data_IF_338019852729
#
_entry.id   IF_338019852729
#
_cell.length_a   1.000
_cell.length_b   1.000
_cell.length_c   1.000
_cell.angle_alpha   90.00
_cell.angle_beta   90.00
_cell.angle_gamma   90.00
#
_symmetry.space_group_name_H-M   'P 1'
#
loop_
_entity.id
_entity.type
_entity.pdbx_description
1 polymer ?
#
# COMPACT_ATOMS: atom_id res chain seq x y z
N UNK A 1 12.75 -31.91 22.16
CA UNK A 1 11.96 -31.08 23.16
C UNK A 1 12.18 -29.65 22.83
N UNK A 2 10.79 -29.60 22.68
CA UNK A 2 10.86 -28.02 21.99
C UNK A 2 10.72 -27.43 23.11
N UNK A 3 12.08 -26.20 23.79
CA UNK A 3 11.64 -25.35 24.93
C UNK A 3 10.90 -23.99 24.72
N UNK A 4 10.18 -23.80 25.75
CA UNK A 4 8.94 -22.47 25.65
C UNK A 4 9.74 -21.19 24.48
N UNK A 5 9.29 -20.84 23.91
CA UNK A 5 8.97 -19.89 22.83
C UNK A 5 9.79 -19.01 24.02
N UNK A 6 10.99 -17.89 23.57
CA UNK A 6 11.65 -17.03 24.35
C UNK A 6 10.34 -15.90 24.11
N UNK A 7 9.96 -15.38 25.36
CA UNK A 7 8.89 -14.27 25.75
C UNK A 7 9.18 -13.15 25.52
N UNK A 8 8.46 -12.47 24.69
CA UNK A 8 9.45 -10.94 24.39
C UNK A 8 8.75 -10.42 25.74
N UNK A 9 9.91 -9.29 26.22
CA UNK A 9 9.43 -8.33 27.17
C UNK A 9 8.79 -6.98 26.84
N UNK A 10 8.08 -6.55 27.65
CA UNK A 10 6.95 -5.34 27.37
C UNK A 10 7.56 -4.12 26.73
N UNK A 11 9.20 -4.39 27.44
CA UNK A 11 10.18 -3.06 25.94
C UNK A 11 10.10 -3.32 24.67
N UNK A 12 10.41 -4.77 24.34
CA UNK A 12 10.90 -5.66 23.35
C UNK A 12 9.12 -5.15 22.25
N UNK A 13 7.92 -5.48 23.02
CA UNK A 13 6.84 -5.36 22.55
C UNK A 13 6.31 -3.84 22.27
N UNK A 14 6.80 -3.11 23.10
CA UNK A 14 6.60 -1.77 22.90
C UNK A 14 7.47 -0.99 21.51
N UNK A 15 8.81 -1.45 21.72
CA UNK A 15 9.82 -1.39 20.45
C UNK A 15 9.23 -1.58 19.42
N UNK A 16 9.23 -2.83 19.25
CA UNK A 16 8.25 -3.60 18.12
C UNK A 16 7.14 -2.63 17.07
N UNK A 17 6.36 -2.16 18.17
CA UNK A 17 4.82 -1.66 17.84
C UNK A 17 5.10 -0.21 17.46
N UNK A 18 6.56 0.78 17.96
CA UNK A 18 7.03 1.36 17.65
C UNK A 18 7.49 1.24 16.14
N UNK A 19 8.34 0.66 16.02
CA UNK A 19 8.96 0.29 14.66
C UNK A 19 8.20 -0.05 13.53
N UNK A 20 6.89 -1.11 13.91
CA UNK A 20 6.15 -0.90 13.20
C UNK A 20 5.18 0.72 12.39
N UNK A 21 4.91 1.42 13.39
CA UNK A 21 4.07 2.89 13.61
C UNK A 21 4.74 3.26 12.41
N UNK A 22 6.34 3.40 12.60
CA UNK A 22 7.65 4.05 11.04
C UNK A 22 7.17 3.69 10.34
N UNK A 23 7.33 2.31 10.07
CA UNK A 23 7.06 1.47 8.85
C UNK A 23 5.72 1.75 8.16
N UNK A 24 4.78 1.84 9.20
CA UNK A 24 3.24 2.46 8.56
C UNK A 24 3.81 3.95 7.85
N UNK A 25 4.17 4.54 8.44
CA UNK A 25 4.09 6.55 8.31
C UNK A 25 4.93 6.43 7.14
N UNK A 26 5.93 5.66 6.41
CA UNK A 26 6.78 5.22 5.27
C UNK A 26 5.68 4.85 4.44
N UNK A 27 5.63 3.84 4.84
CA UNK A 27 3.74 3.16 3.38
C UNK A 27 3.21 4.07 3.39
N UNK A 28 2.44 4.85 4.09
CA UNK A 28 1.53 5.94 3.63
C UNK A 28 1.98 7.34 2.93
N UNK A 29 3.29 7.52 3.19
CA UNK A 29 3.69 8.34 2.79
C UNK A 29 4.13 8.45 1.16
N UNK A 30 4.44 6.81 0.65
CA UNK A 30 4.69 6.53 -0.18
C UNK A 30 3.47 6.31 -1.04
N UNK A 31 2.59 5.38 -0.41
CA UNK A 31 1.47 5.58 -0.78
C UNK A 31 1.17 6.97 -1.46
N UNK A 32 0.97 7.94 -0.77
CA UNK A 32 0.63 9.39 -1.36
C UNK A 32 1.16 9.97 -2.21
N UNK A 33 2.43 9.28 -2.64
CA UNK A 33 3.22 10.12 -3.72
C UNK A 33 2.98 9.25 -5.21
N UNK A 34 3.10 8.13 -4.49
CA UNK A 34 2.55 7.46 -6.34
C UNK A 34 0.96 7.07 -6.24
N UNK A 35 0.21 7.65 -5.68
CA UNK A 35 -1.23 7.96 -5.72
C UNK A 35 -1.37 8.90 -6.63
N UNK A 36 -0.55 10.39 -6.02
CA UNK A 36 -0.48 11.57 -7.55
C UNK A 36 -0.07 11.25 -8.45
N UNK A 37 1.34 10.37 -8.48
CA UNK A 37 1.99 9.96 -9.79
C UNK A 37 0.93 9.36 -10.27
N UNK A 38 0.36 8.14 -10.14
CA UNK A 38 -0.82 7.52 -10.79
C UNK A 38 -1.73 8.40 -11.52
N UNK A 39 -2.51 9.36 -10.54
CA UNK A 39 -3.06 10.42 -11.50
C UNK A 39 -2.84 11.00 -12.29
N UNK A 40 -1.86 11.56 -12.03
CA UNK A 40 -1.10 12.05 -12.87
C UNK A 40 -0.86 11.65 -14.63
N UNK A 41 0.19 10.59 -14.27
CA UNK A 41 0.00 9.25 -15.61
C UNK A 41 -1.14 9.22 -16.44
N UNK A 42 -2.19 9.12 -15.89
CA UNK A 42 -3.56 8.50 -15.96
C UNK A 42 -4.23 10.10 -16.95
N UNK A 43 -4.01 10.84 -16.80
CA UNK A 43 -4.34 12.37 -17.40
C UNK A 43 -3.62 12.32 -18.34
N UNK A 44 -2.53 11.93 -18.25
CA UNK A 44 -1.45 12.27 -19.81
C UNK A 44 -1.39 10.74 -20.17
N UNK A 45 -1.78 10.13 -20.00
CA UNK A 45 -2.36 8.60 -20.96
C UNK A 45 -4.06 9.06 -21.66
N UNK A 46 -4.35 9.99 -21.55
CA UNK A 46 -6.07 10.77 -21.63
C UNK A 46 -5.77 11.12 -23.17
N UNK A 47 -4.57 12.36 -22.54
CA UNK A 47 -4.63 13.58 -23.44
C UNK A 47 -3.90 12.49 -24.74
N UNK A 48 -2.29 11.64 -24.28
CA UNK A 48 -1.12 11.09 -25.62
C UNK A 48 -2.81 10.66 -26.41
N UNK A 49 -3.90 9.31 -25.88
CA UNK A 49 -4.38 8.83 -26.43
C UNK A 49 -5.35 9.59 -27.53
N UNK A 50 -6.44 10.54 -27.44
CA UNK A 50 -7.12 11.83 -27.22
C UNK A 50 -6.24 12.40 -28.69
N UNK A 51 -4.69 12.97 -28.23
CA UNK A 51 -4.03 13.24 -29.77
C UNK A 51 -3.92 12.19 -30.57
N UNK A 52 -3.30 10.97 -30.28
CA UNK A 52 -3.31 9.64 -31.24
C UNK A 52 -4.61 9.31 -32.22
N UNK A 53 -5.31 9.67 -31.56
CA UNK A 53 -6.95 9.54 -32.56
C UNK A 53 -6.92 10.33 -32.83
N UNK A 54 -6.83 11.38 -32.92
CA UNK A 54 -6.86 13.12 -33.76
C UNK A 54 -6.22 13.06 -34.55
N UNK A 55 -5.00 12.39 -34.73
CA UNK A 55 -3.48 12.79 -35.61
C UNK A 55 -3.40 11.78 -36.09
N UNK A 56 -4.56 10.45 -36.21
CA UNK A 56 -4.38 8.81 -36.71
C UNK A 56 -5.61 9.16 -38.28
N UNK A 57 -5.16 8.76 -39.39
CA UNK A 57 -5.42 8.52 -40.72
C UNK A 57 -6.91 7.32 -40.63
N UNK A 58 -7.53 7.17 -41.23
CA UNK A 58 -8.70 6.25 -41.96
C UNK A 58 -9.61 5.76 -41.67
N UNK A 59 -10.36 4.99 -41.47
CA UNK A 59 -11.85 5.26 -41.01
C UNK A 59 -12.07 4.79 -39.51
N UNK A 60 -12.64 5.46 -38.81
CA UNK A 60 -12.73 5.69 -37.36
C UNK A 60 -12.35 5.00 -36.65
N UNK A 61 -12.52 2.84 -36.90
CA UNK A 61 -12.16 1.69 -36.20
C UNK A 61 -10.54 1.97 -36.91
N UNK A 62 -10.01 1.80 -37.90
CA UNK A 62 -8.33 2.18 -37.84
C UNK A 62 -7.90 3.22 -36.81
N UNK A 63 -8.13 4.25 -36.78
CA UNK A 63 -8.08 5.02 -36.06
C UNK A 63 -7.98 4.97 -34.75
N UNK A 64 -9.11 4.52 -34.13
CA UNK A 64 -9.14 3.79 -32.77
C UNK A 64 -7.80 2.67 -32.09
N UNK A 65 -7.35 1.91 -33.30
CA UNK A 65 -6.94 0.44 -33.27
C UNK A 65 -5.17 1.48 -33.44
N UNK A 66 -4.98 2.65 -33.84
CA UNK A 66 -3.47 3.26 -34.29
C UNK A 66 -3.50 4.14 -32.86
N UNK A 67 -4.89 4.32 -32.43
CA UNK A 67 -4.48 5.25 -31.16
C UNK A 67 -3.69 4.37 -29.91
N UNK A 68 -4.68 3.56 -29.91
CA UNK A 68 -4.56 2.11 -29.18
C UNK A 68 -2.94 1.80 -29.14
N UNK A 69 -2.49 1.81 -30.03
CA UNK A 69 -1.35 1.13 -30.79
C UNK A 69 0.19 2.28 -29.90
N UNK A 70 -0.13 3.12 -30.31
CA UNK A 70 0.95 4.45 -29.98
C UNK A 70 0.80 4.71 -29.08
N UNK A 71 -0.67 4.54 -27.99
CA UNK A 71 -0.11 4.56 -26.60
C UNK A 71 0.18 3.23 -25.46
N UNK A 72 0.23 2.45 -26.28
CA UNK A 72 0.35 1.19 -25.93
C UNK A 72 1.39 1.11 -24.34
N UNK A 73 2.58 1.91 -24.51
CA UNK A 73 3.83 1.73 -23.75
C UNK A 73 3.36 2.37 -22.34
N UNK A 74 2.52 3.97 -22.32
CA UNK A 74 2.32 4.60 -21.64
C UNK A 74 0.74 3.56 -20.62
N UNK A 75 0.07 2.76 -21.42
CA UNK A 75 -0.75 2.29 -21.17
C UNK A 75 -0.27 1.06 -20.23
N UNK A 76 0.91 0.16 -20.44
CA UNK A 76 1.55 -0.39 -19.63
C UNK A 76 1.72 0.45 -18.25
N UNK A 77 2.13 1.04 -18.51
CA UNK A 77 3.27 2.09 -17.45
C UNK A 77 2.08 2.53 -16.27
N UNK A 78 0.66 3.13 -16.62
CA UNK A 78 0.01 3.41 -16.00
C UNK A 78 -0.59 1.97 -14.94
N UNK A 79 -0.95 1.01 -15.82
CA UNK A 79 -1.21 -0.57 -15.29
C UNK A 79 -0.09 -1.00 -14.29
N UNK A 80 0.54 -0.65 -14.36
CA UNK A 80 2.53 -1.19 -13.43
C UNK A 80 1.78 -0.28 -11.93
N UNK A 81 1.55 1.08 -12.33
CA UNK A 81 1.56 2.13 -11.64
C UNK A 81 0.27 1.76 -10.68
N UNK A 82 -1.02 1.64 -10.79
CA UNK A 82 -1.98 1.11 -10.22
C UNK A 82 -1.50 -0.15 -9.49
N UNK A 83 -1.27 -0.94 -10.26
CA UNK A 83 -0.78 -2.22 -9.55
C UNK A 83 0.15 -2.15 -7.93
N UNK A 84 0.89 -1.19 -8.12
CA UNK A 84 1.89 -0.17 -7.26
C UNK A 84 1.20 -0.08 -6.28
N UNK A 85 0.16 0.93 -6.24
CA UNK A 85 -0.49 1.98 -5.41
C UNK A 85 -1.33 0.77 -4.75
N UNK A 86 -2.19 -0.24 -5.59
CA UNK A 86 -2.92 -1.68 -4.96
C UNK A 86 -2.32 -1.96 -3.64
N UNK A 87 -0.85 -2.64 -4.07
CA UNK A 87 0.13 -2.79 -2.99
C UNK A 87 0.38 -2.63 -1.93
N UNK A 88 0.51 -1.23 -2.03
CA UNK A 88 1.17 -0.50 -1.08
C UNK A 88 -0.04 -0.22 0.00
N UNK A 89 -1.42 -0.16 -0.65
CA UNK A 89 -3.07 0.05 0.02
C UNK A 89 -3.15 -1.78 0.83
N UNK A 90 -2.44 -2.70 0.08
CA UNK A 90 -2.49 -4.11 0.71
C UNK A 90 -1.34 -3.70 2.16
N UNK A 91 -0.18 -3.75 1.94
CA UNK A 91 0.81 -3.50 3.01
C UNK A 91 0.23 -2.70 4.29
N UNK A 92 0.11 -1.55 3.72
CA UNK A 92 -0.81 -0.79 4.90
C UNK A 92 -1.61 -1.37 5.76
N UNK A 93 -3.06 -1.91 4.83
CA UNK A 93 -3.55 -2.49 6.00
C UNK A 93 -3.03 -3.52 6.51
N UNK A 94 -2.22 -4.34 6.12
CA UNK A 94 -2.06 -5.11 6.82
C UNK A 94 -0.93 -4.85 7.90
N UNK A 95 -0.32 -3.75 8.29
CA UNK A 95 0.51 -3.62 9.30
C UNK A 95 -0.48 -2.64 10.32
N UNK A 96 -1.60 -2.17 9.75
CA UNK A 96 -2.19 -1.63 11.20
C UNK A 96 -3.36 -2.63 11.86
N UNK A 97 -3.57 -3.71 10.47
CA UNK A 97 -4.04 -5.23 11.70
C UNK A 97 -2.85 -5.64 12.70
N UNK A 98 -1.52 -5.75 12.56
CA UNK A 98 -0.45 -5.96 13.24
C UNK A 98 -0.41 -5.05 14.45
N UNK A 99 -0.13 -3.94 14.21
CA UNK A 99 -0.64 -3.26 15.37
C UNK A 99 -1.76 -3.59 15.99
N UNK A 100 -2.97 -3.44 15.51
CA UNK A 100 -4.33 -3.30 16.59
C UNK A 100 -3.84 -4.35 17.12
N UNK A 101 -3.67 -6.17 16.61
CA UNK A 101 -3.06 -6.81 17.19
C UNK A 101 -2.60 -6.90 18.19
N UNK A 102 -1.42 -6.34 18.34
CA UNK A 102 -0.15 -6.16 19.28
C UNK A 102 -0.99 -5.18 20.35
N UNK A 103 -1.66 -3.82 20.36
CA UNK A 103 -2.62 -3.09 21.03
C UNK A 103 -3.32 -3.94 21.91
N UNK A 104 -3.83 -4.81 21.41
CA UNK A 104 -4.92 -5.53 22.14
C UNK A 104 -4.22 -6.67 23.11
N UNK A 105 -3.26 -7.34 22.69
CA UNK A 105 -2.76 -8.56 23.79
C UNK A 105 -1.83 -7.15 24.74
N UNK A 106 -1.78 -6.22 24.34
CA UNK A 106 -0.88 -5.42 25.47
C UNK A 106 -2.09 -4.94 26.47
N UNK A 107 -3.21 -4.54 26.29
CA UNK A 107 -4.61 -4.68 27.05
C UNK A 107 -5.02 -6.09 28.08
N UNK A 108 -4.83 -6.64 27.53
CA UNK A 108 -4.94 -8.02 27.99
C UNK A 108 -4.11 -8.98 28.14
N UNK A 109 -3.12 -8.80 28.69
CA UNK A 109 -1.64 -8.47 29.55
C UNK A 109 -1.88 -7.84 31.00
N UNK A 110 -2.08 -6.45 30.70
CA UNK A 110 -2.29 -5.54 31.69
C UNK A 110 -3.28 -5.81 32.57
N UNK A 111 -4.14 -6.13 31.72
CA UNK A 111 -5.53 -6.61 32.22
C UNK A 111 -5.81 -7.99 33.65
N UNK A 112 -4.76 -9.58 33.01
CA UNK A 112 -4.74 -10.21 33.46
C UNK A 112 -3.51 -10.14 34.79
N UNK A 113 -2.67 -9.04 34.52
CA UNK A 113 -1.45 -8.61 35.64
C UNK A 113 -2.43 -7.75 36.80
N UNK A 114 -3.14 -7.09 36.45
CA UNK A 114 -4.33 -6.41 37.16
C UNK A 114 -5.04 -7.66 38.63
N UNK A 115 -5.42 -8.42 37.19
CA UNK A 115 -6.87 -9.57 38.15
C UNK A 115 -5.83 -10.44 38.63
N UNK A 116 -3.99 -11.00 38.27
CA UNK A 116 -3.24 -11.51 39.58
C UNK A 116 -2.48 -10.63 41.04
N UNK A 117 -3.41 -9.66 41.03
CA UNK A 117 -3.03 -8.55 42.32
C UNK A 117 -1.38 -8.51 41.92
N UNK A 118 -1.18 -8.07 40.62
CA UNK A 118 0.48 -7.59 40.79
C UNK A 118 0.48 -6.28 39.73
N UNK A 119 0.79 -5.27 40.91
CA UNK A 119 0.59 -3.89 40.12
C UNK A 119 1.64 -4.07 39.39
N UNK A 120 2.08 -3.27 37.83
CA UNK A 120 2.63 -2.90 37.03
C UNK A 120 3.55 -2.24 37.69
#
# INVERSE_FOLDING_TARGET
>A
MTGPAPQLTANEVSMHLLALARELDRLTSALNNEDVELARMSEELKLADARAFLGAEGSVDARKAIAVTQTAELRAAVAVKEAVVRGLIRESKALYARIDVGRTHGVNLRSELKTLGVQP
#
